data_IF_340004317494
#
_entry.id   IF_340004317494
#
_cell.length_a   1.000
_cell.length_b   1.000
_cell.length_c   1.000
_cell.angle_alpha   90.00
_cell.angle_beta   90.00
_cell.angle_gamma   90.00
#
_symmetry.space_group_name_H-M   'P 1'
#
loop_
_entity.id
_entity.type
_entity.pdbx_description
1 polymer ?
#
# COMPACT_ATOMS: atom_id res chain seq x y z
N UNK A 1 -3.38 16.34 4.73
CA UNK A 1 -4.54 15.31 4.85
C UNK A 1 -4.58 15.74 6.62
N UNK A 2 -6.05 16.14 6.68
CA UNK A 2 -6.80 16.53 7.29
C UNK A 2 -7.03 15.58 8.80
N UNK A 3 -6.57 14.36 8.52
CA UNK A 3 -7.16 13.38 9.94
C UNK A 3 -6.86 12.02 9.18
N UNK A 4 -4.91 11.84 9.45
CA UNK A 4 -4.32 10.97 9.09
C UNK A 4 -4.27 9.77 9.68
N UNK A 5 -5.42 9.29 10.73
CA UNK A 5 -5.18 8.20 11.60
C UNK A 5 -6.91 7.75 11.16
N UNK A 6 -7.42 8.40 10.40
CA UNK A 6 -9.19 7.75 9.86
C UNK A 6 -9.12 6.86 8.64
N UNK A 7 -9.78 5.55 9.13
CA UNK A 7 -9.47 4.28 8.40
C UNK A 7 -10.69 4.05 7.59
N UNK A 8 -11.70 5.33 7.22
CA UNK A 8 -13.24 5.10 7.23
C UNK A 8 -13.02 5.30 5.62
N UNK A 9 -13.57 4.56 4.82
CA UNK A 9 -14.31 4.88 3.57
C UNK A 9 -12.46 4.95 2.19
N UNK A 10 -11.29 4.76 3.00
CA UNK A 10 -10.25 5.14 2.54
C UNK A 10 -9.60 4.07 1.49
N UNK A 11 -10.45 3.19 1.04
CA UNK A 11 -9.99 2.10 0.11
C UNK A 11 -11.33 1.44 -0.67
N UNK A 12 -10.83 1.84 -1.68
CA UNK A 12 -11.91 1.79 -2.89
C UNK A 12 -11.24 0.16 -4.47
N UNK A 13 -11.55 -0.47 -4.33
CA UNK A 13 -11.61 -1.32 -5.46
C UNK A 13 -12.52 -1.69 -6.66
N UNK A 14 -11.84 -1.44 -7.85
CA UNK A 14 -12.88 -1.97 -8.85
C UNK A 14 -12.43 -2.55 -9.70
N UNK A 15 -13.53 -3.58 -10.78
CA UNK A 15 -13.32 -4.63 -11.70
C UNK A 15 -13.15 -4.53 -12.68
N UNK A 16 -13.90 -3.21 -13.28
CA UNK A 16 -14.58 -2.57 -14.70
C UNK A 16 -14.21 -1.63 -15.18
N UNK A 17 -12.41 -1.19 -14.81
CA UNK A 17 -12.26 0.02 -15.05
C UNK A 17 -12.29 1.25 -14.33
N UNK A 18 -13.15 0.69 -13.40
CA UNK A 18 -13.15 1.98 -12.59
C UNK A 18 -14.46 2.74 -12.92
N UNK A 19 -15.65 2.20 -13.71
CA UNK A 19 -16.84 2.34 -13.72
C UNK A 19 -17.79 2.50 -12.58
N UNK A 20 -17.20 1.48 -12.04
CA UNK A 20 -17.86 1.20 -10.24
C UNK A 20 -17.02 0.77 -9.11
N UNK A 21 -16.87 0.93 -7.66
CA UNK A 21 -16.15 1.15 -6.93
C UNK A 21 -16.61 0.31 -5.83
N UNK A 22 -16.27 -0.50 -5.15
CA UNK A 22 -16.63 -1.54 -4.09
C UNK A 22 -15.74 -0.89 -2.80
N UNK A 23 -16.63 -0.14 -1.95
CA UNK A 23 -15.79 -0.02 -0.84
C UNK A 23 -14.50 -1.11 0.34
N UNK A 24 -13.69 -0.79 0.46
CA UNK A 24 -12.49 -1.99 1.49
C UNK A 24 -12.39 -1.34 2.79
N UNK A 25 -11.91 -2.45 3.53
CA UNK A 25 -11.21 -1.78 5.14
C UNK A 25 -10.03 -2.48 5.31
N UNK A 26 -9.31 -2.28 5.97
CA UNK A 26 -8.30 -3.04 6.38
C UNK A 26 -7.38 -2.02 6.68
N UNK A 27 -6.70 -1.06 5.70
CA UNK A 27 -5.56 -0.02 5.81
C UNK A 27 -5.41 0.71 6.97
N UNK A 28 -4.27 1.04 6.98
CA UNK A 28 -4.26 1.56 8.60
C UNK A 28 -3.90 3.04 8.12
N UNK A 29 -5.33 4.22 8.34
CA UNK A 29 -5.07 5.40 8.51
C UNK A 29 -4.74 5.46 6.48
N UNK A 30 -4.48 7.13 6.26
CA UNK A 30 -4.14 7.23 4.84
C UNK A 30 -3.00 7.05 4.14
N UNK A 31 -2.69 6.43 3.34
CA UNK A 31 -1.95 5.92 2.34
C UNK A 31 -2.15 7.07 1.24
N UNK A 32 -0.68 7.72 1.03
CA UNK A 32 0.64 8.15 0.08
C UNK A 32 0.19 7.71 -1.45
N UNK A 33 0.42 6.43 -1.33
CA UNK A 33 0.77 6.11 -2.86
C UNK A 33 0.57 3.75 -2.96
N UNK A 34 0.26 3.57 -4.03
CA UNK A 34 0.01 2.12 -3.98
C UNK A 34 0.82 1.42 -4.76
N UNK A 35 1.57 0.38 -5.09
CA UNK A 35 1.80 -0.12 -6.53
C UNK A 35 1.23 -1.64 -6.23
N UNK A 36 0.75 -2.41 -7.69
CA UNK A 36 0.97 -3.69 -8.02
C UNK A 36 2.50 -4.58 -7.57
N UNK A 37 2.71 -5.70 -7.00
CA UNK A 37 3.95 -6.07 -7.25
C UNK A 37 3.59 -7.14 -7.83
N UNK A 38 2.26 -7.90 -8.45
CA UNK A 38 2.16 -8.87 -9.52
C UNK A 38 0.79 -9.02 -9.38
N UNK A 39 -0.19 -9.73 -9.72
CA UNK A 39 -1.20 -9.87 -10.29
C UNK A 39 -2.47 -9.43 -9.08
N UNK A 40 -2.11 -9.90 -7.99
CA UNK A 40 -2.64 -9.94 -6.51
C UNK A 40 -1.95 -9.42 -5.44
N UNK A 41 -0.53 -9.32 -5.30
CA UNK A 41 0.52 -8.52 -4.33
C UNK A 41 0.41 -6.81 -4.81
N UNK A 42 -0.29 -6.87 -3.54
CA UNK A 42 -0.39 -5.05 -3.50
C UNK A 42 0.58 -4.39 -2.55
N UNK A 43 1.30 -3.57 -2.35
CA UNK A 43 1.79 -2.44 -1.31
C UNK A 43 1.11 -1.17 -1.18
N UNK A 44 1.28 -0.66 -0.35
CA UNK A 44 0.24 0.53 -0.35
C UNK A 44 0.93 1.53 0.97
N UNK A 45 1.47 2.64 0.84
CA UNK A 45 2.65 3.34 1.66
C UNK A 45 1.98 4.17 1.90
N UNK A 46 2.23 5.08 3.49
CA UNK A 46 1.68 6.55 3.29
C UNK A 46 2.67 6.92 4.77
N UNK A 47 2.18 8.07 5.60
CA UNK A 47 2.92 8.55 6.71
C UNK A 47 2.79 7.77 7.87
N UNK A 48 1.44 6.61 8.30
CA UNK A 48 1.92 5.99 9.07
C UNK A 48 2.26 4.22 9.22
N UNK A 49 2.98 4.28 8.51
CA UNK A 49 3.63 2.93 7.71
C UNK A 49 2.89 2.21 5.82
N UNK A 50 2.92 1.40 6.31
CA UNK A 50 2.69 0.20 5.26
C UNK A 50 2.18 -0.83 4.77
N UNK A 51 1.14 -0.90 4.00
CA UNK A 51 -0.04 -2.14 4.02
C UNK A 51 0.48 -3.18 3.17
N UNK A 52 0.16 -4.45 3.10
CA UNK A 52 0.21 -5.24 2.31
C UNK A 52 -1.13 -6.12 2.25
N UNK A 53 -1.04 -6.98 0.74
CA UNK A 53 -2.10 -7.57 0.58
C UNK A 53 -1.90 -8.42 -0.51
N UNK A 54 -2.60 -9.61 -0.14
CA UNK A 54 -1.92 -10.88 -1.34
C UNK A 54 -3.59 -11.45 -2.40
N UNK A 55 -4.20 -10.96 -1.79
CA UNK A 55 -5.60 -11.07 -2.73
C UNK A 55 -6.26 -10.17 -3.48
N UNK A 56 -5.38 -8.99 -3.67
CA UNK A 56 -6.03 -8.05 -4.88
C UNK A 56 -6.93 -6.93 -4.21
N UNK A 57 -6.15 -6.59 -2.87
CA UNK A 57 -6.83 -6.11 -1.66
C UNK A 57 -8.20 -5.59 -1.00
N UNK A 58 -8.17 -6.92 -0.48
CA UNK A 58 -9.63 -7.58 0.04
C UNK A 58 -9.24 -7.68 1.39
N UNK A 59 -8.00 -8.10 1.67
CA UNK A 59 -7.55 -8.34 2.85
C UNK A 59 -6.13 -7.91 2.86
N UNK A 60 -5.87 -6.87 4.18
CA UNK A 60 -4.59 -6.29 4.76
C UNK A 60 -3.47 -6.84 5.52
N UNK A 61 -2.72 -6.53 5.85
CA UNK A 61 -1.62 -6.67 6.79
C UNK A 61 -0.24 -5.50 6.81
N UNK A 62 -0.62 -5.29 8.00
CA UNK A 62 0.42 -3.91 8.42
C UNK A 62 1.88 -4.84 8.20
N UNK A 63 2.92 -3.92 7.43
CA UNK A 63 4.48 -4.24 7.59
C UNK A 63 5.28 -3.60 8.22
N UNK A 64 4.76 -2.05 8.30
CA UNK A 64 5.90 -1.34 9.33
C UNK A 64 5.17 0.00 9.73
N UNK A 65 5.71 1.05 10.29
CA UNK A 65 5.27 2.17 10.98
C UNK A 65 6.09 3.52 10.13
N UNK A 66 7.03 3.21 9.48
CA UNK A 66 7.90 4.22 8.69
C UNK A 66 7.17 4.90 7.68
N UNK A 67 7.71 6.45 7.70
CA UNK A 67 6.55 7.42 6.95
C UNK A 67 7.40 7.67 5.51
N UNK A 68 6.28 6.97 4.74
CA UNK A 68 6.33 6.58 2.67
C UNK A 68 5.99 8.33 2.32
N UNK A 69 6.32 8.49 1.51
CA UNK A 69 5.26 9.40 0.35
C UNK A 69 4.88 8.36 -0.99
N UNK A 70 6.50 7.29 -1.33
CA UNK A 70 5.99 6.78 -2.47
C UNK A 70 6.24 5.45 -2.49
N UNK A 71 5.67 4.78 -3.21
CA UNK A 71 6.17 3.06 -3.67
C UNK A 71 6.45 2.67 -5.04
N UNK A 72 7.22 1.90 -5.83
CA UNK A 72 6.74 1.74 -6.70
C UNK A 72 7.66 0.05 -7.08
N UNK A 73 6.75 -0.84 -7.57
CA UNK A 73 7.15 -2.39 -7.72
C UNK A 73 7.67 -2.45 -9.29
N UNK A 74 8.50 -3.62 -9.78
CA UNK A 74 9.01 -3.84 -10.82
C UNK A 74 9.78 -5.81 -10.23
N UNK A 75 8.03 -6.46 -10.04
CA UNK A 75 8.42 -7.38 -9.97
C UNK A 75 8.12 -7.66 -8.15
N UNK A 76 8.41 -9.11 -7.67
CA UNK A 76 8.55 -9.45 -6.29
C UNK A 76 10.25 -8.81 -5.72
N UNK A 77 10.99 -8.88 -6.92
CA UNK A 77 12.63 -8.68 -6.02
C UNK A 77 13.06 -6.95 -6.14
N UNK A 78 11.85 -6.39 -6.47
CA UNK A 78 12.59 -4.87 -6.86
C UNK A 78 11.18 -4.14 -6.39
N UNK A 79 10.57 -4.15 -5.09
CA UNK A 79 10.08 -3.16 -4.40
C UNK A 79 10.38 -2.30 -3.75
N UNK A 80 9.87 -0.70 -3.45
CA UNK A 80 10.97 0.23 -3.01
C UNK A 80 9.77 1.34 -2.71
N UNK A 81 10.22 2.09 -2.06
CA UNK A 81 9.68 2.89 -1.03
C UNK A 81 10.55 4.04 -0.84
N UNK A 82 10.14 5.26 -1.03
CA UNK A 82 10.90 6.57 -0.72
C UNK A 82 9.95 7.41 0.51
N UNK A 83 10.72 8.00 1.60
CA UNK A 83 9.93 8.62 2.47
C UNK A 83 11.03 10.03 2.90
N UNK A 84 10.44 10.65 3.91
CA UNK A 84 11.55 12.17 4.15
C UNK A 84 13.05 11.91 4.56
N UNK A 85 13.60 13.21 4.63
CA UNK A 85 14.93 13.40 4.36
C UNK A 85 16.13 12.04 4.02
N UNK A 86 15.69 12.03 2.46
CA UNK A 86 16.28 11.21 1.88
C UNK A 86 16.28 9.24 2.11
N UNK A 87 15.38 9.35 2.55
CA UNK A 87 14.68 7.71 3.24
C UNK A 87 14.48 6.99 1.73
N UNK A 88 15.15 5.43 1.67
CA UNK A 88 15.15 4.41 0.61
C UNK A 88 14.96 3.25 1.11
N UNK A 89 14.03 2.72 1.04
CA UNK A 89 13.22 1.48 1.70
C UNK A 89 13.34 0.47 0.86
N UNK A 90 14.11 -0.79 0.59
CA UNK A 90 13.72 -2.09 -0.17
C UNK A 90 13.03 -2.94 0.37
N UNK A 91 11.74 -3.47 0.88
CA UNK A 91 10.97 -4.47 1.00
C UNK A 91 11.85 -6.00 0.27
N UNK A 92 11.95 -6.50 1.00
CA UNK A 92 12.68 -7.90 1.03
C UNK A 92 11.02 -8.91 0.90
N UNK A 93 11.10 -9.01 -0.15
CA UNK A 93 10.32 -10.72 -0.10
C UNK A 93 10.78 -11.82 -0.07
N UNK A 94 10.06 -12.37 1.49
CA UNK A 94 11.62 -13.76 2.10
C UNK A 94 12.03 -14.56 0.72
N UNK A 95 13.36 -15.04 1.04
CA UNK A 95 13.54 -16.40 0.14
C UNK A 95 12.88 -17.59 1.47
N UNK A 96 11.84 -18.38 0.80
CA UNK A 96 12.17 -19.54 0.84
C UNK A 96 13.22 -20.44 0.32
#
# INVERSE_FOLDING_TARGET
>A
YEKPDEINNNLAFTSDGGKTWILGKGLNGYRSSATFVDKKTIVAVGSSGSDISFDGGKTWKNLDKENYNAVQAKGKNAVWAVGANGLVTKFLTGKN
#
